data_IF_946696247867
#
_entry.id   IF_946696247867
#
_cell.length_a   1.000
_cell.length_b   1.000
_cell.length_c   1.000
_cell.angle_alpha   90.00
_cell.angle_beta   90.00
_cell.angle_gamma   90.00
#
_symmetry.space_group_name_H-M   'P 1'
#
loop_
_entity.id
_entity.type
_entity.pdbx_description
1 polymer ?
#
# COMPACT_ATOMS: atom_id res chain seq x y z
N UNK A 1 3.99 39.62 -83.26
CA UNK A 1 4.90 39.02 -83.75
C UNK A 1 6.05 37.91 -83.55
N UNK A 2 5.98 36.93 -84.49
CA UNK A 2 7.06 35.70 -84.49
C UNK A 2 6.50 34.49 -84.08
N UNK A 3 5.56 33.31 -84.71
CA UNK A 3 5.91 32.94 -85.26
C UNK A 3 6.76 31.64 -84.62
N UNK A 4 5.80 30.42 -84.48
CA UNK A 4 6.82 29.03 -85.36
C UNK A 4 8.05 28.46 -84.85
N UNK A 5 7.58 27.09 -83.94
CA UNK A 5 7.67 25.76 -85.02
C UNK A 5 6.92 24.80 -84.22
N UNK A 6 6.37 23.80 -85.07
CA UNK A 6 6.27 22.23 -85.01
C UNK A 6 7.13 21.50 -85.13
N UNK A 7 7.34 20.60 -84.26
CA UNK A 7 8.46 19.26 -84.82
C UNK A 7 7.97 18.15 -84.29
N UNK A 8 7.18 17.36 -84.94
CA UNK A 8 6.41 16.02 -85.36
C UNK A 8 7.69 15.20 -85.13
N UNK A 9 7.48 14.59 -84.23
CA UNK A 9 8.17 13.06 -84.26
C UNK A 9 7.41 11.84 -83.74
N UNK A 10 7.34 11.07 -84.89
CA UNK A 10 7.06 9.88 -84.57
C UNK A 10 8.32 9.04 -84.36
N UNK A 11 7.90 8.24 -83.31
CA UNK A 11 8.16 7.23 -82.84
C UNK A 11 7.19 5.88 -82.80
N UNK A 12 7.70 5.07 -83.61
CA UNK A 12 6.97 3.59 -83.71
C UNK A 12 6.75 2.57 -82.54
N UNK A 13 5.57 2.12 -82.71
CA UNK A 13 4.79 1.22 -81.45
C UNK A 13 5.15 0.05 -81.91
N UNK A 14 6.44 -0.48 -80.83
CA UNK A 14 6.87 -1.53 -80.79
C UNK A 14 6.02 -2.53 -80.04
N UNK A 15 4.55 -3.50 -80.41
CA UNK A 15 4.10 -4.22 -79.12
C UNK A 15 4.56 -5.06 -78.68
N UNK A 16 5.33 -5.42 -77.27
CA UNK A 16 6.01 -6.63 -76.74
C UNK A 16 5.11 -6.64 -75.87
N UNK A 17 4.37 -8.05 -76.42
CA UNK A 17 3.63 -9.22 -75.43
C UNK A 17 4.05 -9.39 -74.01
N UNK A 18 4.25 -8.74 -73.32
CA UNK A 18 4.24 -9.93 -71.40
C UNK A 18 3.49 -10.09 -71.72
N UNK A 19 3.61 -11.60 -71.48
CA UNK A 19 2.96 -13.05 -70.89
C UNK A 19 2.66 -12.41 -69.52
N UNK A 20 1.62 -11.54 -69.00
CA UNK A 20 1.01 -11.86 -67.22
C UNK A 20 1.00 -13.45 -67.05
N UNK A 21 1.92 -13.99 -66.17
CA UNK A 21 2.05 -15.00 -65.51
C UNK A 21 1.25 -14.88 -63.94
N UNK A 22 0.17 -15.63 -64.18
CA UNK A 22 -0.85 -14.86 -63.24
C UNK A 22 -0.30 -15.40 -61.75
N UNK A 23 -0.12 -14.67 -60.67
CA UNK A 23 1.01 -14.99 -59.31
C UNK A 23 -0.67 -15.78 -58.71
N UNK A 24 0.00 -16.75 -58.43
CA UNK A 24 -0.55 -18.02 -57.42
C UNK A 24 -1.20 -16.94 -56.04
N UNK A 25 -2.30 -17.09 -55.76
CA UNK A 25 -2.56 -16.31 -54.66
C UNK A 25 -2.15 -17.07 -53.30
N UNK A 26 -1.35 -16.51 -52.57
CA UNK A 26 -1.06 -17.52 -51.57
C UNK A 26 -1.56 -17.87 -50.63
N UNK A 27 -1.32 -18.88 -49.86
CA UNK A 27 -2.11 -20.18 -49.39
C UNK A 27 -2.96 -19.26 -48.33
N UNK A 28 -4.53 -19.63 -47.59
CA UNK A 28 -4.80 -19.41 -46.45
C UNK A 28 -4.32 -19.50 -45.31
N UNK A 29 -4.43 -18.40 -44.52
CA UNK A 29 -3.71 -18.79 -43.25
C UNK A 29 -4.05 -20.04 -42.32
N UNK A 30 -3.29 -20.61 -41.36
CA UNK A 30 -3.58 -22.05 -40.79
C UNK A 30 -4.81 -21.15 -39.84
N UNK A 31 -5.86 -22.16 -39.83
CA UNK A 31 -6.18 -22.11 -38.55
C UNK A 31 -6.08 -22.04 -36.89
N UNK A 32 -6.56 -20.71 -36.25
CA UNK A 32 -6.22 -20.34 -34.93
C UNK A 32 -6.23 -21.82 -34.02
N UNK A 33 -5.27 -21.93 -33.42
CA UNK A 33 -4.88 -22.84 -32.61
C UNK A 33 -6.12 -23.02 -31.77
N UNK A 34 -6.82 -24.37 -31.16
CA UNK A 34 -7.56 -24.12 -30.29
C UNK A 34 -7.45 -23.95 -29.04
N UNK A 35 -8.51 -23.37 -28.37
CA UNK A 35 -8.56 -23.02 -27.18
C UNK A 35 -7.59 -23.26 -26.61
N UNK A 36 -6.43 -22.82 -25.55
CA UNK A 36 -5.54 -23.46 -24.82
C UNK A 36 -6.11 -24.26 -23.39
N UNK A 37 -6.76 -25.55 -23.46
CA UNK A 37 -7.53 -26.19 -21.94
C UNK A 37 -6.78 -25.48 -20.75
N UNK A 38 -8.23 -25.28 -20.42
CA UNK A 38 -8.19 -24.41 -19.05
C UNK A 38 -7.32 -25.57 -17.99
N UNK A 39 -6.41 -24.61 -17.23
CA UNK A 39 -5.23 -25.95 -16.76
C UNK A 39 -6.33 -26.35 -15.61
N UNK A 40 -6.04 -27.55 -15.13
CA UNK A 40 -6.57 -28.63 -14.54
C UNK A 40 -6.69 -28.20 -13.24
N UNK A 41 -8.02 -27.51 -12.51
CA UNK A 41 -8.50 -27.75 -11.74
C UNK A 41 -7.41 -28.11 -10.10
N UNK A 42 -6.67 -27.69 -9.67
CA UNK A 42 -5.78 -28.27 -8.48
C UNK A 42 -7.19 -29.31 -7.70
N UNK A 43 -6.94 -30.75 -7.35
CA UNK A 43 -7.32 -30.98 -6.50
C UNK A 43 -7.69 -30.53 -5.28
N UNK A 44 -9.15 -30.32 -4.95
CA UNK A 44 -9.86 -29.76 -4.04
C UNK A 44 -9.32 -29.93 -2.96
N UNK A 45 -8.63 -29.44 -1.94
CA UNK A 45 -8.28 -30.05 -0.56
C UNK A 45 -9.38 -29.96 0.27
N UNK A 46 -9.38 -31.55 1.27
CA UNK A 46 -10.38 -31.86 2.11
C UNK A 46 -10.36 -30.09 3.21
N UNK A 47 -11.93 -29.35 2.64
CA UNK A 47 -12.05 -28.45 4.14
C UNK A 47 -12.35 -28.25 5.34
N UNK A 48 -11.48 -27.36 6.19
CA UNK A 48 -12.17 -27.59 7.30
C UNK A 48 -13.09 -27.24 7.41
N UNK A 49 -14.38 -27.73 8.34
CA UNK A 49 -15.75 -28.01 8.19
C UNK A 49 -15.92 -26.50 9.35
N UNK A 50 -16.86 -26.04 9.06
CA UNK A 50 -17.12 -24.81 9.57
C UNK A 50 -17.64 -25.35 11.15
N UNK A 51 -17.62 -24.21 11.59
CA UNK A 51 -17.82 -24.33 13.36
C UNK A 51 -19.68 -24.30 13.18
N UNK A 52 -20.67 -25.25 14.06
CA UNK A 52 -21.88 -25.34 14.43
C UNK A 52 -22.50 -23.67 14.80
N UNK A 53 -21.65 -22.40 14.92
CA UNK A 53 -22.03 -21.09 15.55
C UNK A 53 -21.65 -20.22 14.53
N UNK A 54 -20.85 -20.84 12.99
CA UNK A 54 -20.46 -20.03 12.13
C UNK A 54 -21.55 -18.82 11.85
N UNK A 55 -22.36 -19.56 11.32
CA UNK A 55 -23.95 -18.10 10.80
C UNK A 55 -24.31 -16.77 12.00
N UNK A 56 -24.22 -17.21 13.07
CA UNK A 56 -23.71 -16.03 14.18
C UNK A 56 -23.20 -16.23 15.32
N UNK A 57 -22.80 -15.45 16.09
CA UNK A 57 -22.10 -15.39 17.75
C UNK A 57 -23.27 -15.38 18.74
N UNK A 58 -22.28 -16.52 19.16
CA UNK A 58 -24.21 -16.83 20.46
C UNK A 58 -23.85 -16.02 21.30
N UNK A 59 -24.74 -16.26 22.27
CA UNK A 59 -25.23 -15.02 23.39
C UNK A 59 -23.98 -14.89 24.48
N UNK A 60 -23.41 -15.91 24.59
CA UNK A 60 -22.12 -15.56 25.67
C UNK A 60 -20.55 -15.26 24.94
N UNK A 61 -20.77 -14.94 22.94
CA UNK A 61 -19.44 -14.12 22.60
C UNK A 61 -19.85 -13.09 23.51
N UNK A 62 -18.66 -12.67 24.07
CA UNK A 62 -18.20 -11.32 24.15
C UNK A 62 -18.52 -10.14 22.83
N UNK A 63 -19.11 -8.72 23.09
CA UNK A 63 -18.82 -8.16 21.84
C UNK A 63 -18.59 -6.46 22.25
N UNK A 64 -17.53 -6.03 21.43
CA UNK A 64 -17.05 -5.04 21.45
C UNK A 64 -18.15 -3.47 21.22
N UNK A 65 -17.29 -2.59 21.34
CA UNK A 65 -18.49 -1.04 20.87
C UNK A 65 -18.26 -1.35 19.49
N UNK A 66 -17.14 -1.83 18.62
CA UNK A 66 -16.88 -1.66 17.24
C UNK A 66 -18.19 -2.68 16.54
N UNK A 67 -18.69 -3.75 17.14
CA UNK A 67 -19.52 -5.05 16.87
C UNK A 67 -18.39 -6.18 16.94
N UNK A 68 -17.43 -6.44 17.15
CA UNK A 68 -16.55 -7.26 16.49
C UNK A 68 -17.01 -8.13 17.72
N UNK A 69 -17.30 -9.41 17.62
CA UNK A 69 -18.06 -10.83 18.93
C UNK A 69 -16.84 -11.29 18.82
N UNK A 70 -16.22 -12.18 19.93
CA UNK A 70 -15.44 -12.63 20.28
C UNK A 70 -16.00 -13.65 20.68
N UNK A 71 -15.02 -14.85 21.30
CA UNK A 71 -15.51 -16.44 22.06
C UNK A 71 -13.95 -16.94 22.71
N UNK A 72 -13.24 -16.92 23.47
CA UNK A 72 -12.49 -17.66 24.28
C UNK A 72 -12.42 -19.29 23.28
N UNK A 73 -12.02 -19.90 23.05
CA UNK A 73 -11.93 -21.55 22.55
C UNK A 73 -11.08 -22.36 23.60
N UNK A 74 -9.87 -21.56 23.79
CA UNK A 74 -8.59 -22.18 24.45
C UNK A 74 -7.76 -21.45 24.93
N UNK A 75 -7.79 -21.43 26.29
CA UNK A 75 -6.99 -20.47 27.49
C UNK A 75 -5.29 -20.40 26.67
N UNK A 76 -5.31 -19.09 26.78
CA UNK A 76 -3.48 -19.15 26.80
C UNK A 76 -2.67 -18.91 27.56
N UNK A 77 -1.55 -19.41 27.55
CA UNK A 77 -0.64 -19.57 28.80
C UNK A 77 0.07 -18.45 29.18
N UNK A 78 0.29 -17.30 27.88
CA UNK A 78 0.91 -15.95 28.14
C UNK A 78 0.49 -14.88 28.78
N UNK A 79 1.03 -13.87 28.77
CA UNK A 79 0.55 -13.33 29.68
C UNK A 79 0.83 -11.37 28.98
N UNK A 80 1.29 -11.77 27.92
CA UNK A 80 1.90 -10.49 26.91
C UNK A 80 0.44 -10.41 25.91
N UNK A 81 0.02 -9.14 25.50
CA UNK A 81 -0.97 -9.09 24.78
C UNK A 81 -0.10 -8.07 23.30
N UNK A 82 -0.57 -8.55 22.15
CA UNK A 82 -0.11 -7.85 21.14
C UNK A 82 -0.16 -6.49 21.14
N UNK A 83 0.35 -4.91 20.36
CA UNK A 83 -0.17 -3.73 19.88
C UNK A 83 -0.26 -4.34 18.67
N UNK A 84 -1.20 -2.52 18.11
CA UNK A 84 -1.46 -2.70 16.92
C UNK A 84 -0.12 -2.47 15.57
N UNK A 85 0.86 -2.31 16.15
CA UNK A 85 2.14 -2.44 15.75
C UNK A 85 2.82 -3.61 15.64
N UNK A 86 3.11 -4.47 16.41
CA UNK A 86 3.78 -5.92 16.12
C UNK A 86 3.17 -7.18 15.54
N UNK A 87 4.23 -7.72 14.96
CA UNK A 87 3.97 -8.81 14.62
C UNK A 87 3.17 -10.01 15.36
N UNK A 88 2.15 -10.61 14.45
CA UNK A 88 1.87 -11.84 15.06
C UNK A 88 2.41 -13.38 14.26
N UNK A 89 2.20 -14.41 14.76
CA UNK A 89 2.68 -15.40 14.20
C UNK A 89 1.29 -16.48 14.78
N UNK A 90 0.37 -16.82 13.78
CA UNK A 90 -0.94 -17.42 14.20
C UNK A 90 -1.42 -18.47 13.15
N UNK A 91 -1.56 -19.79 13.85
CA UNK A 91 -2.78 -20.12 12.87
C UNK A 91 -4.08 -19.65 12.77
N UNK A 92 -4.89 -19.98 11.56
CA UNK A 92 -6.08 -19.56 11.90
C UNK A 92 -6.80 -20.15 10.33
N UNK A 93 -7.89 -20.14 10.44
CA UNK A 93 -9.43 -20.97 9.79
C UNK A 93 -10.25 -19.64 9.59
N UNK A 94 -10.31 -19.05 8.42
CA UNK A 94 -11.39 -18.24 8.15
C UNK A 94 -13.01 -18.87 6.93
N UNK A 95 -13.99 -18.86 7.19
CA UNK A 95 -15.33 -18.92 7.11
C UNK A 95 -16.63 -18.19 6.63
N UNK A 96 -17.50 -18.18 5.79
CA UNK A 96 -18.56 -17.19 5.50
C UNK A 96 -19.41 -17.44 6.66
N UNK A 97 -20.26 -16.68 6.93
CA UNK A 97 -21.42 -16.99 7.72
C UNK A 97 -22.09 -18.17 6.87
N UNK A 98 -22.21 -18.85 5.80
CA UNK A 98 -23.05 -19.82 5.19
C UNK A 98 -21.74 -21.21 5.05
N UNK A 99 -21.04 -21.13 5.62
CA UNK A 99 -20.14 -22.13 6.06
C UNK A 99 -18.98 -22.36 5.43
N UNK A 100 -18.81 -21.46 3.89
CA UNK A 100 -18.08 -22.04 3.09
C UNK A 100 -16.85 -21.14 3.62
N UNK A 101 -15.79 -22.09 3.68
CA UNK A 101 -14.06 -21.78 4.08
C UNK A 101 -13.64 -21.28 2.69
N UNK A 102 -13.34 -20.16 3.27
CA UNK A 102 -11.90 -19.06 2.44
C UNK A 102 -10.99 -18.75 2.27
N UNK A 103 -10.29 -19.43 3.30
CA UNK A 103 -8.69 -18.91 3.67
C UNK A 103 -8.62 -19.80 4.50
N UNK A 104 -7.35 -20.81 5.22
CA UNK A 104 -6.37 -21.27 6.07
C UNK A 104 -5.40 -21.43 6.10
N UNK A 105 -4.63 -21.39 7.15
CA UNK A 105 -2.84 -21.63 7.17
C UNK A 105 -2.84 -23.25 7.92
N UNK A 106 -3.93 -23.32 8.67
CA UNK A 106 -3.83 -24.63 9.32
C UNK A 106 -4.00 -25.72 8.06
N UNK A 107 -4.97 -25.73 7.01
CA UNK A 107 -4.97 -26.50 5.84
C UNK A 107 -3.68 -26.31 5.03
N UNK A 108 -3.17 -25.16 5.07
CA UNK A 108 -1.55 -24.92 4.65
C UNK A 108 -0.06 -26.14 5.29
N UNK A 109 -0.85 -26.15 5.98
CA UNK A 109 0.28 -26.72 7.35
C UNK A 109 0.96 -26.28 8.15
N UNK A 110 0.97 -24.46 7.64
CA UNK A 110 2.47 -23.58 8.13
C UNK A 110 1.93 -22.63 8.74
N UNK A 111 1.95 -21.64 9.89
CA UNK A 111 1.48 -20.40 10.13
C UNK A 111 1.72 -19.40 9.59
N UNK A 112 1.35 -18.88 9.70
CA UNK A 112 1.17 -17.37 9.18
C UNK A 112 1.66 -16.13 9.88
N UNK A 113 2.54 -15.05 9.50
CA UNK A 113 2.92 -13.77 10.29
C UNK A 113 2.57 -12.55 9.40
N UNK A 114 1.91 -12.15 10.25
CA UNK A 114 1.26 -10.63 9.93
C UNK A 114 1.71 -9.40 10.80
N UNK A 115 1.81 -7.84 10.39
CA UNK A 115 2.26 -6.97 10.87
C UNK A 115 0.37 -6.53 11.35
N UNK A 116 -0.31 -6.34 12.42
CA UNK A 116 -1.54 -5.80 13.18
C UNK A 116 -2.09 -4.70 12.62
N UNK A 117 -1.28 -4.14 11.85
CA UNK A 117 -1.59 -2.55 11.19
C UNK A 117 -1.81 -2.72 9.93
N UNK A 118 -1.69 -3.80 9.00
CA UNK A 118 -1.65 -4.39 7.67
C UNK A 118 -2.91 -5.57 7.30
N UNK A 119 -3.54 -5.87 8.88
CA UNK A 119 -4.84 -6.70 8.30
C UNK A 119 -6.33 -6.07 8.33
N UNK A 120 -7.31 -6.93 8.77
CA UNK A 120 -8.41 -6.00 8.16
C UNK A 120 -8.41 -5.92 9.56
N UNK A 121 -9.20 -4.39 10.02
CA UNK A 121 -9.75 -3.56 11.14
C UNK A 121 -10.12 -4.78 12.50
N UNK A 122 -11.02 -5.85 12.41
CA UNK A 122 -11.20 -6.99 12.99
C UNK A 122 -10.44 -7.58 13.61
N UNK A 123 -9.02 -8.17 12.99
CA UNK A 123 -8.35 -8.82 13.08
C UNK A 123 -7.12 -7.26 14.28
N UNK A 124 -7.02 -6.42 13.99
CA UNK A 124 -5.87 -5.61 14.24
C UNK A 124 -6.58 -5.45 15.77
N UNK A 125 -7.44 -5.15 15.87
CA UNK A 125 -8.89 -5.20 17.46
C UNK A 125 -9.03 -6.54 18.11
N UNK A 126 -9.39 -7.42 17.27
CA UNK A 126 -9.51 -8.72 18.22
C UNK A 126 -8.09 -9.88 18.77
N UNK A 127 -7.17 -9.82 17.70
CA UNK A 127 -5.72 -9.91 18.17
C UNK A 127 -5.38 -9.43 19.88
N UNK A 128 -5.51 -8.06 19.20
CA UNK A 128 -4.76 -7.55 21.26
C UNK A 128 -5.73 -8.18 22.11
N UNK A 129 -6.89 -8.67 22.00
CA UNK A 129 -7.58 -9.10 23.76
C UNK A 129 -6.88 -10.39 23.74
N UNK A 130 -6.04 -11.15 22.59
CA UNK A 130 -5.45 -12.42 22.92
C UNK A 130 -4.22 -12.50 23.68
N UNK A 131 -3.82 -14.02 24.16
CA UNK A 131 -2.01 -14.04 24.81
C UNK A 131 -1.86 -15.23 24.27
N UNK A 132 -0.84 -14.81 23.82
CA UNK A 132 0.14 -16.35 23.36
C UNK A 132 -0.44 -17.62 23.99
N UNK A 133 -0.64 -18.89 23.08
CA UNK A 133 -1.28 -20.19 23.03
C UNK A 133 -2.92 -19.60 23.37
N UNK A 134 -3.33 -18.95 22.99
CA UNK A 134 -4.56 -18.42 23.05
C UNK A 134 -5.66 -19.13 21.83
N UNK A 135 -6.89 -19.68 21.81
CA UNK A 135 -7.53 -19.96 20.51
C UNK A 135 -8.66 -19.33 20.57
N UNK A 136 -9.01 -18.44 20.10
CA UNK A 136 -10.42 -17.59 20.01
C UNK A 136 -11.20 -17.50 18.59
N UNK A 137 -12.50 -17.74 18.51
CA UNK A 137 -13.09 -17.00 17.68
C UNK A 137 -13.62 -15.75 17.58
N UNK A 138 -13.69 -15.76 16.40
CA UNK A 138 -14.50 -14.28 16.25
C UNK A 138 -15.14 -14.26 14.96
N UNK A 139 -16.45 -13.11 15.35
CA UNK A 139 -17.60 -13.38 14.28
C UNK A 139 -17.09 -11.46 13.89
N UNK A 140 -16.99 -11.31 12.86
CA UNK A 140 -16.40 -10.02 12.34
C UNK A 140 -17.51 -9.14 11.40
N UNK A 141 -17.69 -8.28 11.37
CA UNK A 141 -18.73 -7.44 10.50
C UNK A 141 -17.78 -6.77 9.55
N UNK A 142 -19.02 -6.68 8.58
CA UNK A 142 -18.68 -6.54 7.01
C UNK A 142 -17.57 -5.05 7.42
N UNK A 143 -18.02 -4.10 7.87
CA UNK A 143 -17.18 -3.05 8.39
C UNK A 143 -15.76 -2.87 8.63
N UNK A 144 -15.39 -4.30 9.87
CA UNK A 144 -14.37 -4.37 9.83
C UNK A 144 -13.37 -5.44 9.36
N UNK A 145 -14.27 -5.76 8.53
CA UNK A 145 -13.33 -7.07 7.20
C UNK A 145 -13.59 -6.41 5.95
N UNK A 146 -14.14 -6.91 4.97
CA UNK A 146 -13.80 -6.34 3.82
C UNK A 146 -14.98 -6.02 3.00
N UNK A 147 -15.88 -5.64 3.47
CA UNK A 147 -17.22 -4.73 2.88
C UNK A 147 -18.90 -6.10 2.97
N UNK A 148 -19.50 -5.27 2.29
CA UNK A 148 -20.55 -6.25 1.77
C UNK A 148 -20.71 -7.15 0.68
N UNK A 149 -19.72 -5.95 -0.20
CA UNK A 149 -19.92 -6.81 -1.88
C UNK A 149 -18.31 -7.34 -1.64
N UNK A 150 -18.17 -8.71 -2.14
CA UNK A 150 -16.90 -9.22 -2.67
C UNK A 150 -15.83 -8.42 -3.69
N UNK A 151 -14.76 -8.27 -3.35
CA UNK A 151 -13.86 -7.56 -3.99
C UNK A 151 -13.18 -8.06 -5.70
N UNK A 152 -13.62 -9.59 -5.47
CA UNK A 152 -13.58 -10.71 -6.62
C UNK A 152 -14.29 -11.52 -6.88
N UNK A 153 -15.31 -11.99 -7.83
CA UNK A 153 -15.86 -12.87 -7.51
C UNK A 153 -15.78 -14.63 -6.53
N UNK A 154 -16.60 -14.66 -6.19
CA UNK A 154 -16.51 -15.50 -4.86
C UNK A 154 -15.46 -15.46 -4.08
N UNK A 155 -15.14 -14.33 -3.54
CA UNK A 155 -14.27 -13.63 -2.60
C UNK A 155 -15.50 -13.56 -1.47
N UNK A 156 -14.09 -13.16 0.19
CA UNK A 156 -15.10 -13.49 0.96
C UNK A 156 -15.68 -11.67 1.24
N UNK A 157 -16.87 -11.55 1.93
CA UNK A 157 -17.46 -10.40 1.92
C UNK A 157 -18.50 -10.76 3.29
N UNK A 158 -19.06 -9.52 3.54
CA UNK A 158 -20.27 -9.73 4.77
C UNK A 158 -19.48 -9.77 6.20
N UNK A 159 -20.59 -10.75 7.12
CA UNK A 159 -19.86 -11.55 8.41
C UNK A 159 -19.01 -12.44 8.31
N UNK A 160 -17.50 -12.13 8.50
CA UNK A 160 -16.72 -13.61 8.31
C UNK A 160 -16.43 -14.29 10.14
N UNK A 161 -16.42 -14.93 9.75
CA UNK A 161 -16.27 -15.90 11.08
C UNK A 161 -14.30 -16.91 11.11
N UNK A 162 -13.73 -16.12 12.34
CA UNK A 162 -11.86 -16.90 12.20
C UNK A 162 -11.91 -17.75 13.27
N UNK A 163 -11.46 -18.78 13.38
CA UNK A 163 -10.41 -19.21 14.46
C UNK A 163 -9.38 -18.94 14.14
N UNK A 164 -8.73 -18.14 15.30
CA UNK A 164 -7.01 -17.61 15.64
C UNK A 164 -6.33 -18.52 16.69
N UNK A 165 -5.36 -18.77 16.73
CA UNK A 165 -4.65 -19.68 17.41
C UNK A 165 -3.25 -18.65 17.46
N UNK A 166 -2.96 -17.65 18.52
CA UNK A 166 -2.01 -16.85 18.79
C UNK A 166 -0.60 -17.63 19.43
N UNK A 167 0.48 -17.59 18.29
CA UNK A 167 1.12 -18.51 18.22
C UNK A 167 2.64 -17.75 18.59
N UNK A 168 2.50 -16.75 18.69
CA UNK A 168 3.38 -15.81 19.02
C UNK A 168 3.51 -14.25 18.59
N UNK A 169 4.31 -13.07 19.45
CA UNK A 169 4.38 -12.02 18.92
C UNK A 169 5.67 -11.66 19.07
N UNK A 170 6.00 -10.61 18.21
CA UNK A 170 7.17 -9.76 17.51
C UNK A 170 7.04 -8.47 17.95
N UNK A 171 7.55 -7.63 18.72
CA UNK A 171 7.61 -6.56 18.73
C UNK A 171 8.30 -5.40 17.56
N UNK A 172 6.52 -4.61 17.68
CA UNK A 172 6.86 -3.73 16.20
C UNK A 172 7.45 -2.32 16.67
N UNK A 173 7.87 -1.38 16.03
CA UNK A 173 8.16 -0.40 16.35
C UNK A 173 6.77 0.83 16.85
N UNK A 174 6.79 0.94 17.94
CA UNK A 174 5.41 2.05 17.71
C UNK A 174 5.29 3.40 17.06
N UNK A 175 4.60 3.49 16.26
CA UNK A 175 4.53 4.67 15.43
C UNK A 175 4.31 5.88 16.28
N UNK A 176 5.31 6.69 16.01
CA UNK A 176 5.29 8.07 16.19
C UNK A 176 3.81 8.99 16.69
N UNK A 177 3.92 9.30 17.62
CA UNK A 177 2.99 10.55 17.74
C UNK A 177 2.37 11.80 16.97
N UNK A 178 1.04 11.41 17.26
CA UNK A 178 0.69 12.80 16.12
C UNK A 178 1.02 14.11 16.79
N UNK A 179 1.47 14.70 15.95
CA UNK A 179 2.20 16.24 16.57
C UNK A 179 1.17 17.29 17.27
N UNK A 180 0.49 17.83 17.86
CA UNK A 180 -0.19 18.43 18.07
C UNK A 180 -0.61 19.76 17.73
N UNK A 181 0.11 20.22 16.89
CA UNK A 181 0.07 21.32 15.72
C UNK A 181 -0.16 20.67 14.67
N UNK A 182 -0.08 19.13 14.20
CA UNK A 182 -0.13 18.58 13.02
C UNK A 182 -1.32 19.55 11.62
N UNK A 183 -2.57 20.02 12.63
CA UNK A 183 -3.63 20.99 11.36
C UNK A 183 -3.23 22.09 11.01
N UNK A 184 -2.31 22.81 11.54
CA UNK A 184 -1.24 23.95 11.01
C UNK A 184 -0.66 24.51 11.66
N UNK A 185 0.57 25.01 10.95
CA UNK A 185 1.82 25.39 11.35
C UNK A 185 1.46 26.48 12.80
N UNK A 186 1.59 26.37 13.95
CA UNK A 186 1.92 27.24 14.89
C UNK A 186 2.47 28.75 14.76
N UNK A 187 1.83 29.47 15.57
CA UNK A 187 2.40 31.01 15.32
C UNK A 187 3.98 31.52 15.16
N UNK A 188 5.02 30.31 15.70
CA UNK A 188 6.28 30.54 16.25
C UNK A 188 6.85 29.47 14.98
N UNK A 189 6.06 29.16 13.96
CA UNK A 189 6.28 28.94 12.98
C UNK A 189 7.16 29.60 12.15
N UNK A 190 8.11 29.40 11.28
CA UNK A 190 9.00 30.30 10.36
C UNK A 190 8.37 29.92 9.06
N UNK A 191 8.15 30.89 7.72
CA UNK A 191 7.95 30.34 6.99
C UNK A 191 8.59 31.15 5.39
N UNK A 192 8.57 30.55 4.51
CA UNK A 192 9.29 30.46 3.33
C UNK A 192 8.87 31.37 2.29
N UNK A 193 9.25 32.15 1.23
CA UNK A 193 8.73 32.98 0.22
C UNK A 193 7.07 31.94 -0.65
N UNK A 194 7.86 30.55 -0.41
CA UNK A 194 6.78 29.40 -1.59
C UNK A 194 5.69 29.29 -0.43
N UNK A 195 6.03 29.85 1.05
CA UNK A 195 4.59 29.32 1.90
C UNK A 195 5.22 27.46 2.61
N UNK A 196 6.10 27.21 2.16
CA UNK A 196 6.64 26.24 3.47
C UNK A 196 6.78 27.05 4.55
N UNK A 197 6.09 26.39 5.63
CA UNK A 197 6.45 26.61 7.26
C UNK A 197 7.28 25.23 7.62
N UNK A 198 8.05 25.92 8.49
CA UNK A 198 9.07 24.89 9.51
C UNK A 198 9.18 25.64 11.21
N UNK A 199 9.54 24.47 11.78
CA UNK A 199 10.07 24.61 13.07
C UNK A 199 10.90 23.72 13.72
N UNK A 200 11.96 24.17 14.12
CA UNK A 200 13.25 23.10 14.37
C UNK A 200 12.56 22.91 16.03
N UNK A 201 12.38 21.75 15.91
CA UNK A 201 12.17 20.66 17.43
C UNK A 201 13.38 20.74 17.48
N UNK A 202 14.66 20.31 17.01
CA UNK A 202 15.95 19.86 18.08
C UNK A 202 17.36 20.30 17.21
N UNK A 203 18.15 21.44 17.80
CA UNK A 203 19.13 21.97 17.22
C UNK A 203 20.28 20.56 16.52
N UNK A 204 20.64 20.83 15.69
CA UNK A 204 21.77 19.84 15.03
C UNK A 204 23.10 20.68 15.68
N UNK A 205 23.91 19.92 15.75
CA UNK A 205 25.15 19.97 16.06
C UNK A 205 26.25 20.01 14.53
N UNK A 206 26.01 19.76 13.68
CA UNK A 206 26.31 20.15 11.93
C UNK A 206 26.09 21.86 12.07
N UNK A 207 27.02 21.94 11.33
CA UNK A 207 27.57 23.40 10.49
C UNK A 207 27.23 23.51 9.08
N UNK A 208 27.38 22.27 8.40
CA UNK A 208 26.96 22.40 6.93
C UNK A 208 25.60 22.13 6.64
N UNK A 209 25.03 22.90 5.90
CA UNK A 209 23.63 22.82 4.96
C UNK A 209 23.84 21.65 4.24
N UNK A 210 23.00 20.72 3.64
CA UNK A 210 22.69 20.36 2.23
C UNK A 210 22.46 21.45 0.81
N UNK A 211 22.79 20.80 -0.01
CA UNK A 211 22.45 21.53 -1.12
C UNK A 211 21.03 20.25 -2.04
N UNK A 212 20.62 21.23 -2.65
CA UNK A 212 19.36 20.18 -3.77
C UNK A 212 20.15 19.00 -4.43
N UNK A 213 21.16 19.09 -4.81
CA UNK A 213 22.16 18.13 -5.31
C UNK A 213 22.63 17.02 -4.63
N UNK A 214 22.11 17.06 -3.06
CA UNK A 214 23.06 16.34 -2.05
C UNK A 214 22.01 15.39 -2.21
N UNK A 215 22.54 14.10 -1.45
CA UNK A 215 21.79 12.75 -0.71
C UNK A 215 22.00 12.55 0.38
N UNK A 216 20.69 13.04 1.13
CA UNK A 216 20.45 13.06 2.64
C UNK A 216 19.79 11.54 3.01
N UNK A 217 20.70 11.14 4.45
CA UNK A 217 20.29 10.02 4.73
C UNK A 217 19.45 10.41 6.28
N UNK A 218 17.88 10.32 6.44
CA UNK A 218 17.18 10.91 7.32
C UNK A 218 16.01 10.06 8.36
N UNK A 219 16.12 10.26 8.96
CA UNK A 219 14.52 9.65 9.69
C UNK A 219 13.55 10.28 9.60
N UNK A 220 12.31 10.41 9.14
CA UNK A 220 10.91 10.83 8.76
C UNK A 220 9.84 10.08 9.20
N UNK A 221 8.91 11.00 9.14
CA UNK A 221 7.24 10.68 9.57
C UNK A 221 6.62 11.37 9.05
N UNK A 222 5.97 10.95 8.13
CA UNK A 222 4.97 12.28 7.44
C UNK A 222 2.87 11.91 7.89
N UNK A 223 2.52 13.24 8.08
CA UNK A 223 1.09 13.16 8.42
C UNK A 223 0.39 14.03 7.14
N UNK A 224 -0.92 13.88 7.10
CA UNK A 224 -2.08 14.44 6.61
C UNK A 224 -2.53 15.40 7.97
N UNK A 225 -3.02 16.55 7.62
CA UNK A 225 -3.29 17.41 8.88
C UNK A 225 -4.27 17.11 9.27
N UNK A 226 -5.14 16.41 9.12
CA UNK A 226 -6.45 15.29 10.07
C UNK A 226 -5.73 14.07 10.82
N UNK A 227 -3.99 14.48 10.80
CA UNK A 227 -3.56 13.35 11.60
C UNK A 227 -3.16 11.60 11.37
N UNK A 228 -3.17 11.67 10.02
CA UNK A 228 -3.23 10.08 9.34
C UNK A 228 -2.17 10.34 9.03
N UNK A 229 -1.09 9.71 10.10
CA UNK A 229 0.11 9.17 9.20
C UNK A 229 0.18 8.23 8.23
N UNK A 230 0.59 8.63 6.84
CA UNK A 230 0.78 8.08 5.80
C UNK A 230 2.30 6.97 5.38
N UNK A 231 3.37 7.73 5.83
CA UNK A 231 4.77 6.96 6.02
C UNK A 231 5.37 7.50 7.34
N UNK A 232 6.28 6.43 7.34
CA UNK A 232 7.51 6.60 8.77
C UNK A 232 8.59 5.79 8.77
N UNK A 233 9.61 6.24 8.17
CA UNK A 233 11.35 5.40 7.88
C UNK A 233 11.23 4.77 10.17
N UNK A 234 10.77 6.08 10.92
CA UNK A 234 10.98 5.52 11.79
C UNK A 234 10.16 3.84 12.48
N UNK A 235 8.82 3.83 11.72
CA UNK A 235 8.13 2.61 11.81
C UNK A 235 9.04 1.80 10.97
N UNK A 236 9.61 1.91 10.28
CA UNK A 236 10.13 0.48 9.50
C UNK A 236 11.27 0.22 10.44
N UNK A 237 11.81 1.29 11.16
CA UNK A 237 13.20 0.89 11.78
C UNK A 237 14.53 1.08 11.34
N UNK A 238 14.32 1.47 10.36
CA UNK A 238 15.51 1.75 9.61
C UNK A 238 15.38 3.21 9.01
N UNK A 239 16.37 4.41 8.85
CA UNK A 239 16.86 5.49 7.96
C UNK A 239 16.37 4.89 6.80
N UNK A 240 16.34 6.03 6.12
CA UNK A 240 16.13 6.30 4.41
C UNK A 240 17.24 7.33 4.28
N UNK A 241 17.11 6.85 2.93
CA UNK A 241 18.15 8.13 2.02
C UNK A 241 17.37 8.46 1.03
N UNK A 242 17.49 10.01 0.90
CA UNK A 242 16.60 10.28 -0.34
C UNK A 242 18.16 11.78 -1.45
N UNK A 243 17.99 11.73 -2.39
CA UNK A 243 18.90 12.64 -3.52
C UNK A 243 17.76 13.48 -3.03
N UNK A 244 17.92 14.81 -3.01
CA UNK A 244 17.27 16.14 -2.99
C UNK A 244 16.26 16.69 -3.92
N UNK A 245 17.00 16.30 -5.12
CA UNK A 245 16.56 16.62 -6.66
C UNK A 245 15.18 15.66 -7.05
N UNK A 246 15.16 14.43 -5.70
CA UNK A 246 14.38 13.32 -6.83
C UNK A 246 12.85 13.46 -5.70
N UNK A 247 12.93 14.22 -4.73
CA UNK A 247 11.78 14.17 -3.52
C UNK A 247 10.84 15.66 -3.83
N UNK A 248 9.99 15.73 -2.94
CA UNK A 248 8.80 16.63 -3.07
C UNK A 248 9.53 18.00 -3.24
N UNK A 249 8.62 18.68 -3.64
CA UNK A 249 9.23 20.13 -4.10
C UNK A 249 9.59 21.03 -2.38
N UNK A 250 8.80 20.88 -1.29
CA UNK A 250 9.00 20.84 -0.07
C UNK A 250 9.77 20.62 0.58
N UNK A 251 10.46 19.14 -0.01
CA UNK A 251 11.95 18.83 0.79
C UNK A 251 12.84 19.35 -0.04
N UNK A 252 12.75 19.59 -1.17
CA UNK A 252 14.26 19.57 -2.14
C UNK A 252 14.46 21.21 -1.59
N UNK A 253 13.31 22.43 -1.20
CA UNK A 253 13.78 23.88 -0.55
C UNK A 253 13.76 23.51 1.01
N UNK A 254 13.00 22.53 1.87
CA UNK A 254 12.99 22.94 3.25
C UNK A 254 14.38 22.14 4.11
N UNK A 255 14.74 20.90 3.54
CA UNK A 255 15.98 20.11 3.79
C UNK A 255 17.28 20.57 3.99
N UNK A 256 17.38 21.77 2.73
CA UNK A 256 18.62 22.55 2.94
C UNK A 256 18.84 23.88 3.90
N UNK A 257 17.60 23.91 4.98
CA UNK A 257 17.85 25.00 6.13
C UNK A 257 18.20 24.06 6.78
N UNK A 258 18.29 22.79 7.26
CA UNK A 258 18.78 21.85 8.57
C UNK A 258 20.19 21.33 7.70
N UNK A 259 20.58 21.35 9.54
CA UNK A 259 22.13 21.00 9.85
C UNK A 259 22.19 19.49 9.87
N UNK A 260 22.82 18.55 10.74
CA UNK A 260 22.88 16.82 10.61
C UNK A 260 23.09 17.16 12.29
N UNK A 261 22.21 16.27 13.09
CA UNK A 261 21.59 15.90 13.72
C UNK A 261 19.96 16.73 14.09
N UNK A 262 20.12 17.70 13.35
CA UNK A 262 18.71 18.70 13.81
C UNK A 262 17.74 17.55 13.28
N UNK A 263 16.13 18.19 14.54
CA UNK A 263 14.99 17.35 14.13
C UNK A 263 14.56 18.77 13.69
N UNK A 264 13.47 18.56 12.52
CA UNK A 264 12.74 19.60 12.15
C UNK A 264 11.52 19.54 11.77
N UNK A 265 10.51 19.88 12.09
CA UNK A 265 8.57 19.43 11.63
C UNK A 265 9.11 20.64 10.25
N UNK A 266 8.26 20.41 9.28
CA UNK A 266 7.28 21.14 8.26
C UNK A 266 6.22 21.03 7.59
N UNK A 267 5.38 22.00 7.59
CA UNK A 267 3.95 21.94 7.14
C UNK A 267 4.09 22.51 5.14
N UNK A 268 4.31 21.38 4.51
CA UNK A 268 4.60 21.64 2.89
C UNK A 268 2.81 21.75 2.60
N UNK A 269 2.18 22.99 1.79
CA UNK A 269 1.35 23.22 0.73
C UNK A 269 1.31 22.24 0.16
N UNK A 270 0.13 21.77 -0.59
CA UNK A 270 0.22 20.82 -1.82
C UNK A 270 0.75 21.01 -2.88
N UNK A 271 0.57 22.50 -3.60
CA UNK A 271 1.87 22.88 -4.88
C UNK A 271 3.51 22.63 -4.11
N UNK A 272 3.69 22.18 -2.82
CA UNK A 272 5.11 21.76 -2.97
C UNK A 272 4.97 20.46 -2.30
N UNK A 273 3.75 19.94 -2.34
CA UNK A 273 3.63 18.38 -2.03
C UNK A 273 3.26 17.45 -3.30
N UNK A 274 2.44 16.40 -3.17
CA UNK A 274 1.79 15.59 -4.43
C UNK A 274 0.66 16.42 -4.76
N UNK A 275 0.01 17.69 -4.27
CA UNK A 275 -0.89 18.54 -5.05
C UNK A 275 -2.48 18.06 -4.04
N UNK A 276 -3.50 18.88 -5.04
CA UNK A 276 -4.69 19.03 -4.54
C UNK A 276 -5.71 19.23 -5.25
N UNK A 277 -6.07 18.15 -6.14
CA UNK A 277 -6.06 16.99 -5.77
C UNK A 277 -4.92 16.19 -6.16
N UNK A 278 -4.78 15.34 -5.49
CA UNK A 278 -2.69 14.65 -6.16
C UNK A 278 -3.51 13.79 -7.35
N UNK A 279 -2.19 13.35 -7.55
CA UNK A 279 -1.63 12.90 -9.69
C UNK A 279 -2.56 11.24 -9.47
N UNK A 280 -2.50 10.68 -8.66
CA UNK A 280 -3.27 9.53 -8.27
C UNK A 280 -4.32 9.29 -7.15
N UNK A 281 -5.17 8.08 -7.43
CA UNK A 281 -5.70 7.84 -6.14
C UNK A 281 -5.13 7.28 -4.80
N UNK A 282 -5.63 7.38 -3.84
CA UNK A 282 -4.57 6.71 -2.55
C UNK A 282 -3.48 7.61 -2.33
N UNK A 283 -2.65 8.74 -2.79
CA UNK A 283 -1.80 9.80 -2.48
C UNK A 283 -2.44 10.52 -1.41
N UNK A 284 -1.91 11.16 -0.68
CA UNK A 284 -1.78 11.92 0.61
C UNK A 284 -2.26 12.89 -0.24
N UNK A 285 -3.11 14.14 -0.20
CA UNK A 285 -3.92 15.29 -0.61
C UNK A 285 -3.41 16.78 -0.06
N UNK A 286 -3.50 17.77 -0.49
CA UNK A 286 -3.59 18.73 0.26
C UNK A 286 -2.06 19.18 1.36
N UNK A 287 -1.97 19.81 2.16
CA UNK A 287 -1.22 20.30 2.84
C UNK A 287 -0.56 19.02 3.62
N UNK A 288 0.96 18.52 3.49
CA UNK A 288 0.94 17.60 4.13
C UNK A 288 2.15 17.79 5.16
N UNK A 289 2.43 17.37 6.43
CA UNK A 289 3.28 17.78 7.97
C UNK A 289 4.68 16.68 8.16
N UNK A 290 5.80 17.06 7.81
CA UNK A 290 6.70 15.92 8.14
C UNK A 290 7.23 16.36 9.28
N UNK A 291 8.09 15.50 10.36
CA UNK A 291 9.08 15.70 11.11
C UNK A 291 10.27 14.80 10.68
N UNK A 292 11.42 15.55 10.39
CA UNK A 292 12.34 14.72 9.43
C UNK A 292 14.11 15.05 10.43
N UNK A 293 14.11 14.21 11.07
CA UNK A 293 15.95 14.16 11.44
C UNK A 293 16.72 13.81 10.71
N UNK A 294 18.10 14.59 10.48
CA UNK A 294 19.03 15.01 9.36
C UNK A 294 20.00 14.07 10.18
N UNK A 295 20.24 12.94 9.43
CA UNK A 295 20.97 11.93 9.82
C UNK A 295 22.86 12.03 9.38
N UNK A 296 22.61 12.42 8.01
CA UNK A 296 23.88 12.48 7.30
C UNK A 296 23.76 13.43 6.38
N UNK A 297 24.59 13.77 5.72
CA UNK A 297 24.82 14.39 4.38
C UNK A 297 26.11 13.80 2.93
N UNK A 298 25.52 13.24 2.13
CA UNK A 298 26.40 12.45 1.51
C UNK A 298 26.77 13.71 -0.04
N UNK A 299 27.37 14.50 0.01
CA UNK A 299 27.77 15.21 -0.90
C UNK A 299 27.89 14.85 -2.18
N UNK A 300 27.68 15.22 -3.00
CA UNK A 300 27.59 14.86 -4.89
C UNK A 300 29.09 15.30 -5.63
#
# INVERSE_FOLDING_TARGET
>A
MRKTTLLAVFVALSTLACKQEAAKAPPPPPPPPPPAAKPPVPPEQPQIPAPADVAAAPADAEKSATGLASKVLQKGTGTAKPNAWDKVKVHYTGWMTNGKMFDSSVQRGQPSEFPLNGVIKGWTEGLQLMVVGEKRRFWIPANLAYGDTPRRPGGPAGTLVFDVELLGITAGIKPPAVPPDVAAPPKDAKKTKSGLAYKVLQKGKGKVHPTPQDTVTCHYTGWTTDGKMFDSSVQRGQPAEFPLNGVIKGWTEGVPLMVEGETTRFWIPGNLAYGDPPPHPGMPAGMLVFEINLISIKKK
#
